data_IF_367676352516
#
_entry.id   IF_367676352516
#
_cell.length_a   1.000
_cell.length_b   1.000
_cell.length_c   1.000
_cell.angle_alpha   90.00
_cell.angle_beta   90.00
_cell.angle_gamma   90.00
#
_symmetry.space_group_name_H-M   'P 1'
#
loop_
_entity.id
_entity.type
_entity.pdbx_description
1 polymer ?
#
# COMPACT_ATOMS: atom_id res chain seq x y z
N UNK A 1 1.85 28.23 10.28
CA UNK A 1 -0.06 28.02 10.45
C UNK A 1 -0.21 26.80 9.65
N UNK A 2 0.65 26.65 8.26
CA UNK A 2 0.27 25.74 7.17
C UNK A 2 0.43 24.27 7.88
N UNK A 3 1.80 24.01 8.85
CA UNK A 3 2.34 23.03 9.10
C UNK A 3 2.16 21.95 9.93
N UNK A 4 1.30 23.56 11.06
CA UNK A 4 0.63 22.92 11.87
C UNK A 4 -0.83 22.20 11.90
N UNK A 5 -1.38 22.86 10.83
CA UNK A 5 -2.82 21.95 10.34
C UNK A 5 -2.16 20.36 9.79
N UNK A 6 -1.40 20.78 8.78
CA UNK A 6 -1.07 19.14 8.43
C UNK A 6 -0.88 18.29 9.51
N UNK A 7 0.02 18.61 10.49
CA UNK A 7 0.09 18.00 11.88
C UNK A 7 -0.76 17.66 12.40
N UNK A 8 -1.64 18.38 12.84
CA UNK A 8 -3.41 17.97 13.20
C UNK A 8 -4.08 17.47 12.65
N UNK A 9 -3.99 17.03 11.02
CA UNK A 9 -4.55 16.18 10.42
C UNK A 9 -3.64 14.74 10.68
N UNK A 10 -2.72 14.62 10.65
CA UNK A 10 -1.44 13.42 10.46
C UNK A 10 -2.00 13.08 12.03
N UNK A 11 -2.13 13.69 13.06
CA UNK A 11 -2.68 12.85 14.63
C UNK A 11 -3.64 12.89 14.81
N UNK A 12 -4.82 13.33 14.07
CA UNK A 12 -6.22 13.41 14.13
C UNK A 12 -6.64 11.76 12.94
N UNK A 13 -6.14 11.97 11.86
CA UNK A 13 -5.63 10.29 11.65
C UNK A 13 -5.28 8.95 12.27
N UNK A 14 -4.71 9.14 12.97
CA UNK A 14 -3.94 7.86 14.36
C UNK A 14 -5.05 7.93 15.25
N UNK A 15 -6.17 8.11 15.35
CA UNK A 15 -6.86 7.65 16.35
C UNK A 15 -7.98 6.75 16.18
N UNK A 16 -7.94 5.74 15.30
CA UNK A 16 -8.65 4.87 14.98
C UNK A 16 -7.73 3.42 15.64
N UNK A 17 -8.16 3.21 16.77
CA UNK A 17 -8.25 2.00 17.95
C UNK A 17 -6.99 0.85 17.49
N UNK A 18 -5.75 1.64 18.21
CA UNK A 18 -4.91 0.13 18.58
C UNK A 18 -5.44 -0.58 19.19
N UNK A 19 -6.20 -1.61 19.17
CA UNK A 19 -6.37 -2.61 20.02
C UNK A 19 -4.36 -3.49 20.43
N UNK A 20 -4.27 -2.83 21.81
CA UNK A 20 -2.89 -3.15 22.42
C UNK A 20 -2.67 -4.50 22.33
N UNK A 21 -1.66 -5.41 21.73
CA UNK A 21 -0.79 -6.77 22.10
C UNK A 21 -1.28 -7.71 21.91
N UNK A 22 -2.71 -8.15 21.85
CA UNK A 22 -2.87 -9.66 21.91
C UNK A 22 -3.89 -9.78 21.01
N UNK A 23 -4.57 -8.75 20.11
CA UNK A 23 -5.70 -9.05 19.36
C UNK A 23 -5.30 -9.00 18.05
N UNK A 24 -5.80 -9.58 16.74
CA UNK A 24 -5.52 -9.70 15.34
C UNK A 24 -6.22 -8.54 15.50
N UNK A 25 -6.21 -7.84 14.82
CA UNK A 25 -7.22 -7.04 13.51
C UNK A 25 -7.11 -7.11 11.96
N UNK A 26 -8.40 -6.98 11.93
CA UNK A 26 -8.83 -6.97 10.51
C UNK A 26 -8.98 -5.87 9.83
N UNK A 27 -8.86 -5.21 8.80
CA UNK A 27 -9.23 -4.21 8.10
C UNK A 27 -9.80 -4.13 6.88
N UNK A 28 -10.67 -3.68 6.46
CA UNK A 28 -11.10 -3.37 5.48
C UNK A 28 -10.98 -1.79 4.65
N UNK A 29 -10.64 -1.20 3.90
CA UNK A 29 -10.51 0.44 3.20
C UNK A 29 -11.41 0.22 1.77
N UNK A 30 -12.01 0.69 1.35
CA UNK A 30 -12.52 1.41 0.29
C UNK A 30 -12.53 2.63 0.27
N UNK A 31 -12.16 3.33 -0.96
CA UNK A 31 -12.34 4.93 -1.53
C UNK A 31 -11.77 5.36 -2.81
N UNK A 32 -11.78 5.80 -3.51
CA UNK A 32 -11.33 6.81 -4.56
C UNK A 32 -11.81 6.76 -5.58
N UNK A 33 -12.31 8.40 -5.96
CA UNK A 33 -13.26 8.76 -7.30
C UNK A 33 -12.16 8.70 -8.58
N UNK A 34 -10.86 8.96 -8.54
CA UNK A 34 -9.24 8.68 -8.98
C UNK A 34 -8.83 7.36 -9.15
N UNK A 35 -8.83 6.22 -8.75
CA UNK A 35 -8.58 4.95 -8.72
C UNK A 35 -7.51 4.13 -7.90
N UNK A 36 -7.81 4.78 -6.27
CA UNK A 36 -7.65 4.30 -5.31
C UNK A 36 -8.69 2.91 -4.96
N UNK A 37 -8.55 2.13 -5.56
CA UNK A 37 -9.14 0.76 -5.18
C UNK A 37 -9.48 0.19 -3.59
N UNK A 38 -9.74 -1.08 -3.11
CA UNK A 38 -10.11 -1.63 -2.40
C UNK A 38 -9.19 -2.63 -1.79
N UNK A 39 -8.58 -2.45 -0.63
CA UNK A 39 -7.97 -3.10 0.98
C UNK A 39 -8.17 -3.43 1.65
N UNK A 40 -7.63 -4.77 1.78
CA UNK A 40 -8.10 -5.70 3.02
C UNK A 40 -6.65 -5.59 4.00
N UNK A 41 -6.52 -5.61 5.16
CA UNK A 41 -5.35 -5.21 5.88
C UNK A 41 -6.16 -6.37 7.13
N UNK A 42 -4.46 -7.38 7.15
CA UNK A 42 -4.16 -8.10 8.62
C UNK A 42 -2.85 -7.84 9.34
N UNK A 43 -3.41 -7.66 10.56
CA UNK A 43 -2.68 -7.27 11.74
C UNK A 43 -2.66 -8.11 12.87
N UNK A 44 -1.28 -8.87 12.83
CA UNK A 44 -1.51 -9.82 14.26
C UNK A 44 0.00 -9.73 14.73
N UNK A 45 0.00 -9.94 16.60
CA UNK A 45 1.08 -10.22 17.24
C UNK A 45 1.72 -11.05 16.90
N UNK A 46 2.98 -11.25 16.94
CA UNK A 46 3.85 -12.10 16.87
C UNK A 46 4.86 -12.30 17.54
N UNK A 47 4.67 -11.56 18.95
CA UNK A 47 5.62 -12.13 20.09
C UNK A 47 5.47 -10.81 21.16
N UNK A 48 6.01 -10.59 22.05
CA UNK A 48 5.97 -9.64 22.98
C UNK A 48 6.52 -8.39 22.15
N UNK A 49 5.74 -7.31 22.35
CA UNK A 49 6.32 -5.67 21.50
C UNK A 49 5.98 -6.23 19.83
N UNK A 50 5.93 -7.16 19.18
CA UNK A 50 5.81 -7.11 17.54
C UNK A 50 4.41 -7.25 17.26
N UNK A 51 4.51 -6.84 15.76
CA UNK A 51 3.29 -7.27 15.14
C UNK A 51 4.09 -7.29 13.63
N UNK A 52 2.70 -8.10 13.21
CA UNK A 52 3.25 -8.20 11.32
C UNK A 52 2.16 -7.88 11.04
N UNK A 53 1.74 -6.79 10.17
CA UNK A 53 0.82 -6.73 9.01
C UNK A 53 1.25 -6.72 7.68
N UNK A 54 -0.28 -7.42 7.19
CA UNK A 54 0.07 -7.51 5.51
C UNK A 54 -1.03 -6.93 5.27
N UNK A 55 -1.02 -6.17 4.05
CA UNK A 55 -2.07 -5.21 3.38
C UNK A 55 -2.04 -5.77 1.58
N UNK A 56 -3.10 -6.45 1.62
CA UNK A 56 -3.71 -6.83 0.16
C UNK A 56 -4.58 -5.71 -0.47
N UNK A 57 -4.22 -4.79 -1.49
CA UNK A 57 -4.43 -3.86 -2.38
C UNK A 57 -4.79 -4.16 -3.41
N UNK A 58 -6.55 -4.04 -4.06
CA UNK A 58 -6.77 -4.36 -5.71
C UNK A 58 -6.78 -2.76 -6.48
N UNK A 59 -6.74 -2.29 -7.43
CA UNK A 59 -7.19 -1.39 -8.02
C UNK A 59 -7.39 -1.37 -9.47
N UNK A 60 -8.25 -0.57 -9.86
CA UNK A 60 -8.90 -1.03 -11.18
C UNK A 60 -9.22 0.61 -11.42
N UNK A 61 -8.88 0.76 -12.82
CA UNK A 61 -9.51 2.41 -13.67
C UNK A 61 -9.85 2.08 -15.09
N UNK A 62 -9.67 3.15 -15.61
CA UNK A 62 -9.56 3.64 -17.39
C UNK A 62 -8.23 2.60 -17.34
N UNK A 63 -8.35 1.59 -18.38
CA UNK A 63 -7.15 1.05 -19.23
C UNK A 63 -6.04 0.55 -18.08
N UNK A 64 -6.47 0.26 -16.72
CA UNK A 64 -5.41 -0.27 -16.31
C UNK A 64 -6.29 -0.97 -14.75
N UNK A 65 -5.33 -2.20 -14.28
CA UNK A 65 -5.85 -3.00 -13.44
C UNK A 65 -4.22 -3.51 -12.58
N UNK A 66 -4.71 -3.28 -11.23
CA UNK A 66 -3.47 -4.19 -10.80
C UNK A 66 -3.93 -4.38 -8.98
N UNK A 67 -3.06 -5.43 -8.35
CA UNK A 67 -2.80 -5.57 -6.99
C UNK A 67 -1.59 -5.01 -6.22
N UNK A 68 -1.27 -4.85 -4.90
CA UNK A 68 -0.58 -4.70 -4.30
C UNK A 68 -0.21 -5.65 -3.44
N UNK A 69 0.85 -6.32 -2.76
CA UNK A 69 0.84 -6.68 -1.36
C UNK A 69 2.00 -5.81 -0.18
N UNK A 70 1.90 -5.43 0.79
CA UNK A 70 2.50 -4.64 1.64
C UNK A 70 2.80 -5.35 2.64
N UNK A 71 3.89 -5.54 3.22
CA UNK A 71 4.17 -6.51 4.51
C UNK A 71 4.45 -5.33 5.79
N UNK A 72 4.31 -5.38 6.58
CA UNK A 72 4.84 -4.76 7.72
C UNK A 72 5.33 -5.27 8.87
N UNK A 73 7.11 -5.25 9.44
CA UNK A 73 7.22 -5.80 10.68
C UNK A 73 7.34 -4.43 11.65
N UNK A 74 6.03 -4.43 12.99
CA UNK A 74 6.01 -3.53 13.80
C UNK A 74 6.66 -3.84 14.85
N UNK A 75 7.97 -2.95 15.63
CA UNK A 75 8.13 -2.88 17.07
C UNK A 75 6.95 -1.87 17.59
N UNK A 76 6.18 -2.50 18.47
CA UNK A 76 4.90 -1.54 19.22
C UNK A 76 5.22 -1.23 20.85
N UNK A 77 5.13 -0.23 21.01
CA UNK A 77 5.34 0.54 22.57
C UNK A 77 3.60 0.81 22.78
N UNK A 78 3.89 0.94 23.81
CA UNK A 78 2.66 0.85 25.23
C UNK A 78 3.16 2.49 25.79
N UNK A 79 1.87 3.40 25.41
CA UNK A 79 2.01 4.55 26.49
C UNK A 79 1.05 4.19 28.19
N UNK A 80 1.26 4.84 28.63
CA UNK A 80 0.22 5.13 30.13
C UNK A 80 -1.06 6.00 29.42
N UNK A 81 -1.67 5.47 28.89
CA UNK A 81 -2.87 6.05 28.62
C UNK A 81 -3.75 5.36 28.05
N UNK A 82 -3.04 4.23 27.50
CA UNK A 82 -3.83 2.98 26.63
C UNK A 82 -3.62 3.48 24.60
N UNK A 83 -3.17 4.51 24.79
CA UNK A 83 -1.90 4.85 23.76
C UNK A 83 -1.15 3.90 23.12
N UNK A 84 -0.94 3.42 22.06
CA UNK A 84 0.26 2.47 21.11
C UNK A 84 0.79 2.99 19.82
N UNK A 85 2.37 3.16 19.91
CA UNK A 85 2.29 3.47 18.35
C UNK A 85 3.35 2.36 18.25
N UNK A 86 4.13 2.24 17.27
CA UNK A 86 4.59 1.29 16.24
C UNK A 86 5.29 2.08 15.32
N UNK A 87 6.78 1.46 15.12
CA UNK A 87 7.67 1.64 13.80
C UNK A 87 8.07 0.34 13.55
N UNK A 88 8.68 0.32 11.94
CA UNK A 88 9.35 -0.80 11.42
C UNK A 88 9.46 -0.81 10.29
N UNK A 89 10.70 -1.95 9.83
CA UNK A 89 10.24 -2.04 8.10
C UNK A 89 9.00 -2.73 7.31
N UNK A 90 8.92 -1.74 6.28
CA UNK A 90 8.17 -2.08 5.01
C UNK A 90 8.50 -2.71 4.26
N UNK A 91 8.04 -3.16 3.32
CA UNK A 91 8.40 -4.01 2.27
C UNK A 91 6.98 -4.09 1.53
N UNK A 92 6.91 -4.00 0.04
CA UNK A 92 5.83 -3.80 -1.08
C UNK A 92 6.03 -4.20 -2.04
N UNK A 93 5.42 -5.24 -2.93
CA UNK A 93 5.15 -5.68 -4.46
C UNK A 93 3.78 -5.52 -4.89
N UNK A 94 4.00 -5.33 -6.07
CA UNK A 94 2.81 -4.83 -7.01
C UNK A 94 2.68 -5.06 -8.20
N UNK A 95 1.96 -5.40 -9.25
CA UNK A 95 1.77 -5.89 -10.11
C UNK A 95 0.57 -5.26 -10.82
N UNK A 96 1.04 -5.00 -12.12
CA UNK A 96 0.16 -3.77 -12.73
C UNK A 96 -0.30 -4.30 -14.13
N UNK A 97 -1.10 -4.30 -14.92
CA UNK A 97 -1.68 -4.88 -15.97
C UNK A 97 -2.65 -3.24 -16.96
N UNK A 98 -1.69 -2.88 -17.59
CA UNK A 98 -2.43 -2.26 -18.64
C UNK A 98 -3.00 -2.37 -19.91
N UNK A 99 -4.19 -2.33 -20.31
CA UNK A 99 -4.54 -2.39 -21.49
C UNK A 99 -4.15 -1.57 -22.47
N UNK A 100 -3.51 -2.41 -23.45
CA UNK A 100 -2.90 -1.58 -24.36
C UNK A 100 -4.21 -1.33 -25.51
N UNK A 101 -4.35 -0.25 -25.11
CA UNK A 101 -5.51 0.46 -26.89
C UNK A 101 -4.83 0.73 -27.58
N UNK A 102 -4.38 -0.17 -28.31
CA UNK A 102 -3.43 0.03 -29.52
C UNK A 102 -4.70 -0.65 -30.77
N UNK A 103 -5.80 0.28 -31.36
CA UNK A 103 -6.50 -0.57 -32.32
C UNK A 103 -5.96 0.31 -33.86
N UNK A 104 -4.78 0.54 -33.68
CA UNK A 104 -3.85 0.77 -34.76
C UNK A 104 -4.69 -0.52 -35.88
N UNK A 105 -5.32 0.21 -36.81
CA UNK A 105 -5.79 -0.06 -38.57
C UNK A 105 -4.18 -0.76 -38.94
N UNK A 106 -4.41 -1.91 -39.26
CA UNK A 106 -3.02 -2.89 -39.87
C UNK A 106 -3.07 -2.11 -41.08
N UNK A 107 -1.99 -1.25 -41.41
CA UNK A 107 -1.38 -0.89 -42.83
C UNK A 107 0.14 -1.02 -42.77
N UNK A 108 0.51 -2.52 -43.08
CA UNK A 108 1.87 -2.78 -43.65
C UNK A 108 3.08 -2.91 -42.54
N UNK A 109 3.31 -4.16 -42.46
CA UNK A 109 4.40 -4.71 -41.63
C UNK A 109 5.95 -4.15 -41.25
N UNK A 110 6.42 -2.80 -40.75
CA UNK A 110 7.69 -2.28 -40.22
C UNK A 110 8.01 -3.85 -39.19
N UNK A 111 9.18 -4.31 -39.34
CA UNK A 111 10.06 -4.97 -38.84
C UNK A 111 10.41 -4.26 -37.56
N UNK A 112 9.70 -4.31 -36.27
CA UNK A 112 10.50 -3.96 -34.85
C UNK A 112 10.37 -5.21 -34.05
N UNK A 113 11.93 -5.75 -34.11
CA UNK A 113 12.09 -6.44 -32.84
C UNK A 113 12.24 -5.67 -31.78
N UNK A 114 11.50 -5.50 -30.87
CA UNK A 114 12.49 -5.95 -29.28
C UNK A 114 11.73 -5.96 -28.35
N UNK A 115 12.33 -7.24 -27.73
CA UNK A 115 12.77 -7.90 -26.44
C UNK A 115 12.47 -6.47 -25.39
N UNK A 116 11.87 -6.28 -24.52
CA UNK A 116 12.65 -5.61 -23.74
C UNK A 116 11.85 -5.87 -22.24
N UNK A 117 12.34 -6.89 -21.41
CA UNK A 117 11.99 -7.11 -19.82
C UNK A 117 12.89 -6.78 -19.59
N UNK A 118 12.69 -5.32 -18.34
CA UNK A 118 13.57 -4.02 -17.85
C UNK A 118 13.66 -4.03 -16.43
N UNK A 119 14.21 -4.77 -15.44
CA UNK A 119 14.04 -4.36 -14.04
C UNK A 119 14.75 -3.19 -13.87
N UNK A 120 13.76 -2.24 -13.25
CA UNK A 120 14.47 -1.07 -13.03
C UNK A 120 14.75 -0.95 -11.63
N UNK A 121 16.33 -0.38 -11.12
CA UNK A 121 16.71 -0.08 -9.83
C UNK A 121 16.85 1.23 -9.88
N UNK A 122 16.04 2.20 -9.31
CA UNK A 122 15.81 3.70 -9.46
C UNK A 122 16.45 3.79 -7.53
N UNK A 123 18.20 4.22 -8.40
CA UNK A 123 18.73 4.74 -7.04
C UNK A 123 18.08 6.17 -7.02
N UNK A 124 18.26 6.65 -5.67
CA UNK A 124 17.96 8.33 -5.58
C UNK A 124 19.37 8.98 -5.03
N UNK A 125 19.14 10.08 -5.97
CA UNK A 125 20.41 11.05 -4.67
C UNK A 125 19.94 11.72 -3.81
#
# INVERSE_FOLDING_TARGET
MKKIVLLLIVVAGSFLSSQLYSQTNLGVRIGGWQGYGAEVSYQGPIGDGNRLEADLGIRSGDGYSGFSLVGIYQWTFALEDGFGWYVGPGASLGVWSYDDAVSIPLSEPKKLKRNSYGLFLLKKK
#
